data_IF_047941499177
#
_entry.id   IF_047941499177
#
_cell.length_a   1.000
_cell.length_b   1.000
_cell.length_c   1.000
_cell.angle_alpha   90.00
_cell.angle_beta   90.00
_cell.angle_gamma   90.00
#
_symmetry.space_group_name_H-M   'P 1'
#
loop_
_entity.id
_entity.type
_entity.pdbx_description
1 polymer ?
#
# COMPACT_ATOMS: atom_id res chain seq x y z
N UNK A 1 -13.43 -19.41 18.72
CA UNK A 1 -12.40 -20.33 17.79
C UNK A 1 -13.57 -20.35 16.64
N UNK A 2 -13.26 -20.00 15.44
CA UNK A 2 -13.70 -20.63 14.05
C UNK A 2 -14.01 -21.83 13.80
N UNK A 3 -15.04 -22.12 13.53
CA UNK A 3 -15.71 -23.49 12.54
C UNK A 3 -15.95 -23.38 11.48
N UNK A 4 -15.26 -23.59 10.46
CA UNK A 4 -15.37 -24.14 8.89
C UNK A 4 -16.39 -24.96 8.94
N UNK A 5 -17.79 -24.57 8.26
CA UNK A 5 -18.63 -25.40 7.95
C UNK A 5 -17.99 -26.67 7.42
N UNK A 6 -17.22 -26.78 6.40
CA UNK A 6 -16.85 -28.21 5.57
C UNK A 6 -15.01 -28.33 5.71
N UNK A 7 -15.16 -28.75 7.19
CA UNK A 7 -13.74 -28.59 7.61
C UNK A 7 -12.40 -29.36 6.56
N UNK A 8 -13.02 -30.52 6.04
CA UNK A 8 -11.99 -31.45 4.82
C UNK A 8 -12.18 -30.25 3.60
N UNK A 9 -12.75 -29.51 3.20
CA UNK A 9 -12.28 -28.62 2.46
C UNK A 9 -11.72 -26.88 2.50
N UNK A 10 -12.09 -26.66 3.78
CA UNK A 10 -11.23 -25.60 4.23
C UNK A 10 -9.82 -26.03 4.45
N UNK A 11 -9.25 -27.02 4.99
CA UNK A 11 -7.98 -27.67 5.13
C UNK A 11 -7.19 -27.67 3.82
N UNK A 12 -7.91 -27.93 2.86
CA UNK A 12 -7.34 -28.56 1.60
C UNK A 12 -7.00 -27.08 1.11
N UNK A 13 -7.94 -26.12 0.91
CA UNK A 13 -8.02 -24.67 0.50
C UNK A 13 -6.74 -24.71 1.07
N UNK A 14 -6.82 -24.64 2.29
CA UNK A 14 -5.69 -23.51 3.39
C UNK A 14 -4.81 -23.97 2.45
N UNK A 15 -3.99 -25.44 2.54
CA UNK A 15 -2.77 -26.09 2.31
C UNK A 15 -2.23 -26.15 0.88
N UNK A 16 -3.54 -25.48 0.11
CA UNK A 16 -2.84 -25.22 -1.26
C UNK A 16 -2.66 -24.10 -1.24
N UNK A 17 -3.16 -22.86 -0.70
CA UNK A 17 -3.06 -21.62 -0.31
C UNK A 17 -1.21 -21.09 0.09
N UNK A 18 -1.04 -22.15 1.07
CA UNK A 18 0.44 -22.12 1.97
C UNK A 18 1.19 -22.95 0.74
N UNK A 19 0.95 -23.51 -0.12
CA UNK A 19 1.99 -24.32 -0.98
C UNK A 19 2.17 -23.12 -2.27
N UNK A 20 1.04 -22.34 -2.61
CA UNK A 20 1.05 -21.12 -3.84
C UNK A 20 1.65 -19.53 -3.26
N UNK A 21 1.75 -19.61 -1.81
CA UNK A 21 2.20 -18.51 -1.08
C UNK A 21 3.91 -18.67 -1.03
N UNK A 22 4.05 -20.18 -0.42
CA UNK A 22 5.40 -20.21 -0.72
C UNK A 22 6.55 -20.14 -2.26
N UNK A 23 5.80 -20.24 -3.20
CA UNK A 23 6.21 -20.49 -4.52
C UNK A 23 6.19 -19.34 -5.28
N UNK A 24 5.10 -18.53 -5.44
CA UNK A 24 4.66 -17.75 -6.15
C UNK A 24 4.32 -16.17 -5.72
N UNK A 25 5.16 -15.86 -4.81
CA UNK A 25 4.81 -14.30 -4.04
C UNK A 25 5.18 -13.52 -4.87
N UNK A 26 5.16 -12.30 -5.28
CA UNK A 26 5.35 -11.36 -6.01
C UNK A 26 6.43 -10.75 -4.94
N UNK A 27 7.70 -9.91 -5.78
CA UNK A 27 8.37 -9.13 -5.11
C UNK A 27 7.86 -7.86 -4.29
N UNK A 28 8.66 -7.77 -3.04
CA UNK A 28 8.08 -6.97 -1.83
C UNK A 28 6.32 -7.39 -1.27
N UNK A 29 6.36 -8.66 -1.46
CA UNK A 29 5.25 -9.11 -0.78
C UNK A 29 5.54 -9.76 0.65
N UNK A 30 5.19 -9.79 1.62
CA UNK A 30 5.15 -10.37 2.80
C UNK A 30 4.05 -11.47 3.29
N UNK A 31 4.33 -12.64 3.68
CA UNK A 31 3.05 -13.39 4.59
C UNK A 31 3.54 -13.95 5.99
N UNK A 32 2.78 -13.43 6.88
CA UNK A 32 3.01 -14.47 8.41
C UNK A 32 1.47 -15.17 8.13
N UNK A 33 1.78 -16.42 9.08
CA UNK A 33 0.76 -17.43 8.85
C UNK A 33 0.69 -17.45 11.00
N UNK A 34 -0.17 -17.84 11.58
CA UNK A 34 0.19 -17.84 13.10
C UNK A 34 -0.56 -19.59 13.21
N UNK A 35 0.38 -19.86 14.23
CA UNK A 35 0.32 -21.69 14.72
C UNK A 35 -0.93 -21.97 15.12
N UNK A 36 -1.52 -21.03 15.80
CA UNK A 36 -2.66 -21.59 16.95
C UNK A 36 -4.01 -20.87 15.96
N UNK A 37 -3.65 -20.14 14.85
CA UNK A 37 -4.77 -19.57 13.75
C UNK A 37 -4.48 -19.90 12.27
N UNK A 38 -4.54 -20.86 11.90
CA UNK A 38 -4.55 -20.93 10.57
C UNK A 38 -5.48 -20.66 9.56
N UNK A 39 -6.14 -19.90 10.45
CA UNK A 39 -7.70 -18.71 9.18
C UNK A 39 -6.96 -17.45 9.42
N UNK A 40 -6.23 -17.24 10.24
CA UNK A 40 -5.87 -15.83 10.16
C UNK A 40 -4.29 -15.61 9.22
N UNK A 41 -4.29 -14.55 8.44
CA UNK A 41 -2.84 -14.10 7.85
C UNK A 41 -3.10 -13.06 7.79
N UNK A 42 -1.45 -12.16 8.29
CA UNK A 42 -1.27 -10.89 7.58
C UNK A 42 -0.18 -10.90 6.49
N UNK A 43 -0.20 -9.82 5.81
CA UNK A 43 -0.13 -9.47 4.24
C UNK A 43 0.98 -8.18 4.60
N UNK A 44 2.19 -7.96 4.12
CA UNK A 44 2.41 -6.39 4.10
C UNK A 44 3.12 -6.53 2.63
N UNK A 45 2.26 -5.70 1.82
CA UNK A 45 3.19 -5.12 0.77
C UNK A 45 3.93 -4.25 0.32
N UNK A 46 5.34 -4.11 -0.26
CA UNK A 46 5.66 -2.74 -0.10
C UNK A 46 5.29 -1.99 -1.67
N UNK A 47 4.83 -0.72 -1.68
CA UNK A 47 4.74 0.26 -2.66
C UNK A 47 5.18 -0.52 -3.61
N UNK A 48 4.41 -0.42 -4.91
CA UNK A 48 5.20 -0.31 -6.62
C UNK A 48 6.17 0.64 -6.72
N UNK A 49 7.10 0.15 -7.78
CA UNK A 49 8.29 1.82 -8.40
C UNK A 49 7.03 2.43 -9.27
N UNK A 50 7.34 3.36 -9.96
CA UNK A 50 6.60 4.44 -10.45
C UNK A 50 5.58 4.76 -10.01
N UNK A 51 4.98 4.94 -8.79
CA UNK A 51 3.50 4.95 -8.27
C UNK A 51 3.75 5.83 -7.42
N UNK A 52 3.09 6.53 -6.55
CA UNK A 52 3.28 7.63 -5.46
C UNK A 52 3.22 7.25 -4.09
N UNK A 53 2.93 5.52 -4.27
CA UNK A 53 3.14 4.18 -3.09
C UNK A 53 4.60 3.85 -2.72
N UNK A 54 5.47 4.05 -3.72
CA UNK A 54 7.32 4.00 -4.06
C UNK A 54 7.57 4.46 -2.98
N UNK A 55 8.55 2.86 -1.97
CA UNK A 55 9.13 3.83 -0.55
C UNK A 55 7.99 3.05 0.54
N UNK A 56 6.74 3.10 0.33
CA UNK A 56 6.11 2.79 1.68
C UNK A 56 5.61 1.61 1.65
N UNK A 57 5.09 0.75 2.84
CA UNK A 57 4.65 -0.27 3.17
C UNK A 57 3.09 -0.13 3.39
N UNK A 58 2.58 -1.56 3.26
CA UNK A 58 0.93 -1.88 3.64
C UNK A 58 0.42 -2.47 4.40
N UNK A 59 0.08 -2.75 5.19
CA UNK A 59 -0.35 -4.25 5.73
C UNK A 59 -1.83 -4.23 5.66
N UNK A 60 -2.26 -5.27 5.94
CA UNK A 60 -3.14 -6.11 5.81
C UNK A 60 -3.48 -7.13 6.70
N UNK A 61 -4.37 -7.97 7.17
CA UNK A 61 -4.76 -8.57 7.70
C UNK A 61 -5.86 -9.37 7.08
N UNK A 62 -5.50 -11.18 6.72
CA UNK A 62 -6.54 -11.73 6.25
C UNK A 62 -7.36 -12.81 7.19
N UNK A 63 -8.35 -12.77 7.29
CA UNK A 63 -9.01 -13.96 8.06
C UNK A 63 -10.16 -14.98 6.95
N UNK A 64 -9.79 -16.20 6.68
CA UNK A 64 -10.66 -16.97 5.70
C UNK A 64 -11.59 -17.70 6.88
N UNK A 65 -12.63 -17.10 5.93
CA UNK A 65 -14.05 -17.31 6.96
C UNK A 65 -14.65 -18.64 7.00
N UNK A 66 -15.85 -18.69 7.55
CA UNK A 66 -16.43 -20.13 7.91
C UNK A 66 -16.77 -20.85 6.89
N UNK A 67 -16.86 -20.08 5.51
CA UNK A 67 -17.49 -20.65 4.49
C UNK A 67 -16.41 -20.68 3.24
N UNK A 68 -14.79 -20.53 3.70
CA UNK A 68 -13.88 -20.60 2.99
C UNK A 68 -13.95 -21.78 2.45
N UNK A 69 -13.36 -22.42 1.12
CA UNK A 69 -13.49 -21.18 0.03
C UNK A 69 -14.27 -20.98 -1.14
N UNK A 70 -15.38 -21.44 -0.17
CA UNK A 70 -16.83 -21.00 -1.34
C UNK A 70 -17.28 -19.56 -0.94
N UNK A 71 -16.99 -18.78 0.02
CA UNK A 71 -16.62 -17.72 -0.10
C UNK A 71 -15.23 -16.74 -0.02
N UNK A 72 -15.18 -15.54 -0.22
CA UNK A 72 -14.06 -14.65 0.00
C UNK A 72 -13.59 -14.99 0.81
N UNK A 73 -12.30 -14.74 1.46
CA UNK A 73 -11.20 -14.23 2.77
C UNK A 73 -12.19 -12.41 2.99
N UNK A 74 -12.13 -12.26 4.82
CA UNK A 74 -12.45 -11.28 5.16
C UNK A 74 -10.99 -10.37 4.95
N UNK A 75 -10.83 -9.26 4.23
CA UNK A 75 -9.22 -8.84 4.40
C UNK A 75 -9.73 -6.88 5.45
N UNK A 76 -8.88 -6.50 5.67
CA UNK A 76 -8.74 -5.35 6.73
C UNK A 76 -7.19 -4.87 6.43
N UNK A 77 -7.75 -3.96 5.78
CA UNK A 77 -6.02 -2.23 5.74
C UNK A 77 -5.77 -1.90 7.19
N UNK A 78 -4.64 -1.85 7.85
CA UNK A 78 -4.23 -1.14 8.77
C UNK A 78 -3.94 0.98 7.84
N UNK A 79 -4.69 1.04 8.45
CA UNK A 79 -4.30 2.71 8.24
C UNK A 79 -3.23 3.11 9.11
N UNK A 80 -2.23 3.86 8.73
CA UNK A 80 -1.10 4.42 9.40
C UNK A 80 -0.91 6.08 9.09
N UNK A 81 -2.39 6.82 8.30
CA UNK A 81 -2.09 8.48 7.90
C UNK A 81 -3.28 8.64 8.45
N UNK A 82 -3.75 9.64 8.76
CA UNK A 82 -4.97 10.36 8.57
C UNK A 82 -5.58 10.43 7.14
N UNK A 83 -7.17 10.36 7.38
CA UNK A 83 -8.17 10.25 5.55
C UNK A 83 -7.55 9.16 4.95
N UNK A 84 -8.23 9.12 3.84
CA UNK A 84 -8.35 7.90 2.74
C UNK A 84 -6.85 8.10 1.80
N UNK A 85 -6.24 7.29 2.13
CA UNK A 85 -4.84 7.21 0.79
C UNK A 85 -5.08 6.65 -0.09
N UNK A 86 -6.08 5.71 -0.51
CA UNK A 86 -6.41 5.42 -1.93
C UNK A 86 -7.96 4.94 -1.96
N UNK A 87 -9.29 5.55 -3.04
CA UNK A 87 -10.09 4.87 -3.08
C UNK A 87 -10.89 3.91 -2.36
N UNK A 88 -9.82 2.80 -2.56
CA UNK A 88 -10.33 1.26 -2.29
C UNK A 88 -9.78 0.79 -0.80
N UNK A 89 -9.25 1.89 -0.30
CA UNK A 89 -8.42 1.61 1.42
C UNK A 89 -8.85 2.18 2.15
N UNK A 90 -9.75 2.12 2.92
CA UNK A 90 -10.51 2.80 3.93
C UNK A 90 -9.68 3.19 5.39
N UNK A 91 -10.13 4.14 5.85
CA UNK A 91 -9.35 4.66 7.20
C UNK A 91 -9.80 3.05 7.97
N UNK A 92 -11.61 2.54 8.19
CA UNK A 92 -11.89 1.64 8.91
C UNK A 92 -11.04 0.02 8.62
N UNK A 93 -10.30 0.11 8.07
CA UNK A 93 -10.03 -1.12 7.31
C UNK A 93 -10.33 -1.71 6.03
N UNK A 94 -11.74 -1.16 5.81
CA UNK A 94 -12.69 -1.56 4.19
C UNK A 94 -11.24 -1.74 3.90
N UNK A 95 -11.56 -2.95 2.66
CA UNK A 95 -10.36 -3.07 1.04
C UNK A 95 -11.86 -2.89 0.32
N UNK A 96 -11.32 -2.58 -0.69
CA UNK A 96 -13.23 -2.60 -1.95
C UNK A 96 -11.96 -3.34 -3.24
N UNK A 97 -12.32 -4.92 -3.07
CA UNK A 97 -12.09 -5.35 -4.45
C UNK A 97 -13.14 -6.40 -5.20
N UNK A 98 -13.37 -6.21 -6.02
CA UNK A 98 -14.19 -7.90 -6.63
C UNK A 98 -13.95 -9.08 -5.86
N UNK A 99 -12.41 -9.22 -5.94
CA UNK A 99 -12.27 -10.51 -5.37
C UNK A 99 -12.76 -10.79 -3.58
N UNK A 100 -13.08 -9.68 -3.41
CA UNK A 100 -13.28 -9.86 -1.62
C UNK A 100 -14.86 -9.65 -1.29
N UNK A 101 -15.49 -9.78 -2.77
CA UNK A 101 -17.07 -9.22 -2.88
C UNK A 101 -17.46 -7.92 -2.51
N UNK A 102 -16.38 -6.95 -2.43
CA UNK A 102 -16.57 -5.75 -1.85
C UNK A 102 -16.72 -4.46 -3.18
N UNK A 103 -16.35 -5.27 -4.07
CA UNK A 103 -16.80 -4.02 -5.52
C UNK A 103 -16.99 -4.74 -6.50
N UNK A 104 -18.02 -4.11 -7.28
CA UNK A 104 -18.77 -4.45 -8.37
C UNK A 104 -17.10 -5.39 -9.60
N UNK A 105 -17.42 -6.62 -10.31
CA UNK A 105 -16.67 -7.27 -10.92
C UNK A 105 -17.62 -8.06 -12.14
N UNK A 106 -16.86 -8.68 -12.78
CA UNK A 106 -17.89 -9.60 -13.66
C UNK A 106 -16.50 -10.89 -13.93
N UNK A 107 -17.14 -12.13 -13.87
CA UNK A 107 -16.96 -13.51 -14.13
C UNK A 107 -15.37 -13.46 -13.36
N UNK A 108 -14.47 -14.03 -13.32
CA UNK A 108 -13.02 -14.18 -12.74
C UNK A 108 -12.43 -12.76 -11.91
N UNK A 109 -13.05 -11.71 -12.20
CA UNK A 109 -12.84 -10.75 -11.26
C UNK A 109 -13.74 -10.83 -10.09
N UNK A 110 -14.96 -11.33 -9.85
CA UNK A 110 -15.40 -12.01 -8.61
C UNK A 110 -15.05 -13.42 -8.01
N UNK A 111 -14.90 -13.44 -6.63
CA UNK A 111 -14.72 -14.88 -6.03
C UNK A 111 -15.38 -15.99 -6.81
N UNK A 112 -14.44 -16.72 -6.80
CA UNK A 112 -15.13 -18.34 -7.37
C UNK A 112 -14.11 -19.24 -6.80
N UNK A 113 -14.64 -20.43 -7.68
CA UNK A 113 -13.95 -21.79 -6.97
C UNK A 113 -12.21 -21.95 -7.60
N UNK A 114 -11.88 -21.37 -9.06
CA UNK A 114 -10.50 -21.26 -8.88
C UNK A 114 -9.93 -19.68 -8.37
N UNK A 115 -10.63 -19.15 -7.24
CA UNK A 115 -9.82 -17.94 -7.02
C UNK A 115 -8.83 -18.52 -6.20
N UNK A 116 -8.04 -17.43 -5.85
CA UNK A 116 -7.07 -17.40 -4.43
C UNK A 116 -6.23 -16.33 -3.67
N UNK A 117 -6.09 -16.84 -2.39
CA UNK A 117 -4.91 -15.63 -1.92
C UNK A 117 -4.07 -14.75 -2.83
N UNK A 118 -3.19 -15.23 -3.55
CA UNK A 118 -2.65 -14.83 -4.01
C UNK A 118 -3.39 -13.72 -4.87
N UNK A 119 -3.93 -14.31 -5.90
CA UNK A 119 -4.72 -13.21 -6.72
C UNK A 119 -5.69 -12.09 -6.24
N UNK A 120 -5.79 -12.23 -4.84
CA UNK A 120 -6.51 -11.35 -4.33
C UNK A 120 -4.87 -10.41 -3.98
N UNK A 121 -3.80 -10.66 -3.28
CA UNK A 121 -2.36 -10.19 -3.17
C UNK A 121 -1.72 -9.53 -4.38
N UNK A 122 -1.89 -10.03 -4.96
CA UNK A 122 -1.53 -9.57 -6.79
C UNK A 122 -2.49 -8.65 -6.87
N UNK A 123 -3.94 -8.56 -6.74
CA UNK A 123 -4.73 -7.62 -7.00
C UNK A 123 -4.81 -6.27 -6.25
N UNK A 124 -4.32 -6.63 -5.26
CA UNK A 124 -3.87 -5.36 -3.93
C UNK A 124 -2.22 -4.43 -4.36
N UNK A 125 -1.48 -4.86 -4.93
CA UNK A 125 -0.86 -4.60 -5.52
C UNK A 125 -0.40 -4.08 -6.61
N UNK A 126 -1.18 -4.97 -7.67
CA UNK A 126 -1.02 -4.05 -9.18
C UNK A 126 -2.49 -3.25 -9.47
N UNK A 127 -3.95 -3.17 -8.91
CA UNK A 127 -5.35 -2.98 -9.12
C UNK A 127 -5.58 -1.55 -8.17
N UNK A 128 -5.05 -1.13 -7.16
CA UNK A 128 -5.41 -1.07 -5.92
C UNK A 128 -3.67 0.30 -6.03
N UNK A 129 -2.87 -0.26 -5.53
CA UNK A 129 -1.11 0.55 -5.26
C UNK A 129 -0.80 0.97 -6.57
N UNK A 130 -1.38 1.67 -7.96
CA UNK A 130 -1.01 1.89 -9.00
C UNK A 130 -0.65 3.44 -9.21
N UNK A 131 -0.17 3.94 -10.33
CA UNK A 131 0.74 5.06 -10.75
C UNK A 131 -0.29 6.02 -10.35
N UNK A 132 -1.91 5.68 -10.64
CA UNK A 132 -3.00 6.97 -10.66
C UNK A 132 -4.14 6.48 -10.43
N UNK A 133 -4.01 6.10 -8.61
CA UNK A 133 -4.88 6.03 -7.65
C UNK A 133 -6.40 6.66 -7.80
N UNK A 134 -6.57 8.14 -8.35
CA UNK A 134 -7.26 8.61 -8.14
C UNK A 134 -8.64 8.53 -8.98
N UNK A 135 -8.41 7.45 -10.26
CA UNK A 135 -9.16 6.76 -11.01
C UNK A 135 -10.28 5.19 -10.30
N UNK A 136 -9.60 4.98 -9.16
CA UNK A 136 -9.71 4.13 -8.63
C UNK A 136 -11.37 4.62 -8.16
N UNK A 137 -11.38 5.62 -7.90
CA UNK A 137 -12.63 5.98 -7.50
C UNK A 137 -14.00 5.80 -8.81
N UNK A 138 -15.21 5.61 -8.12
CA UNK A 138 -16.52 5.07 -8.97
C UNK A 138 -16.57 6.10 -10.30
N UNK A 139 -16.44 5.62 -11.49
CA UNK A 139 -17.06 6.63 -12.45
C UNK A 139 -15.83 7.52 -12.81
N UNK A 140 -14.84 7.61 -12.33
CA UNK A 140 -13.53 8.49 -12.56
C UNK A 140 -12.83 8.68 -13.69
N UNK A 141 -13.08 6.83 -14.16
CA UNK A 141 -12.46 6.39 -15.05
C UNK A 141 -12.94 7.36 -16.75
N UNK A 142 -13.97 8.05 -16.67
CA UNK A 142 -14.76 8.52 -17.64
C UNK A 142 -13.88 10.08 -17.79
N UNK A 143 -13.10 10.46 -17.02
CA UNK A 143 -12.06 11.52 -17.23
C UNK A 143 -10.57 11.46 -17.30
N UNK A 144 -10.62 10.17 -17.70
CA UNK A 144 -9.05 9.84 -18.14
C UNK A 144 -8.59 10.74 -19.34
N UNK A 145 -7.15 10.87 -19.61
CA UNK A 145 -7.20 11.79 -21.41
C UNK A 145 -8.17 12.98 -21.16
N UNK A 146 -8.50 13.63 -20.03
CA UNK A 146 -9.06 15.04 -20.11
C UNK A 146 -8.36 16.18 -19.36
N UNK A 147 -7.87 17.20 -19.53
CA UNK A 147 -7.45 18.13 -18.61
C UNK A 147 -7.67 18.09 -17.18
N UNK A 148 -9.04 18.29 -16.73
CA UNK A 148 -9.17 18.14 -16.22
C UNK A 148 -8.95 17.24 -14.96
N UNK A 149 -9.23 15.57 -15.46
CA UNK A 149 -8.59 14.38 -15.08
C UNK A 149 -7.32 14.43 -14.82
N UNK A 150 -6.48 14.69 -15.16
CA UNK A 150 -5.20 14.65 -15.41
C UNK A 150 -4.98 15.97 -14.03
N UNK A 151 -5.34 16.97 -14.13
CA UNK A 151 -4.93 17.79 -12.77
C UNK A 151 -5.31 17.31 -11.37
N UNK A 152 -6.43 16.81 -11.50
CA UNK A 152 -7.14 15.99 -10.42
C UNK A 152 -6.29 14.97 -9.85
N UNK A 153 -6.04 13.94 -10.68
CA UNK A 153 -4.83 12.89 -10.90
C UNK A 153 -3.65 13.11 -9.88
N UNK A 154 -2.65 14.24 -10.51
CA UNK A 154 -2.13 15.03 -9.92
C UNK A 154 -1.76 15.34 -8.77
N UNK A 155 -2.85 16.35 -8.79
CA UNK A 155 -3.22 16.64 -7.44
C UNK A 155 -3.43 15.44 -5.94
N UNK A 156 -3.92 14.95 -6.79
CA UNK A 156 -4.51 13.51 -5.82
C UNK A 156 -2.73 12.44 -5.48
N UNK A 157 -2.17 12.69 -6.21
CA UNK A 157 -0.59 12.15 -6.22
C UNK A 157 -0.06 12.68 -5.10
N UNK A 158 -0.01 14.15 -5.24
CA UNK A 158 0.62 15.42 -4.17
C UNK A 158 0.19 14.54 -2.85
N UNK A 159 -1.37 14.54 -2.98
CA UNK A 159 -1.76 13.76 -1.43
C UNK A 159 -1.37 12.48 -0.85
N UNK A 160 -1.15 11.57 -1.80
CA UNK A 160 -0.51 10.36 -1.32
C UNK A 160 0.44 10.14 -1.08
N UNK A 161 1.06 11.04 -1.43
CA UNK A 161 2.66 11.29 -1.11
C UNK A 161 3.13 11.70 0.31
N UNK A 162 1.89 12.98 0.90
CA UNK A 162 1.87 13.29 2.09
C UNK A 162 1.72 12.02 3.09
N UNK A 163 0.31 11.53 2.59
CA UNK A 163 -0.11 10.65 3.74
C UNK A 163 0.57 9.04 3.32
N UNK A 164 1.68 9.25 2.42
CA UNK A 164 3.06 7.93 2.65
C UNK A 164 4.21 8.30 3.96
N UNK A 165 4.71 9.52 3.69
CA UNK A 165 5.49 9.94 4.64
C UNK A 165 4.98 9.79 5.77
N UNK A 166 3.73 10.53 6.36
CA UNK A 166 2.93 10.59 7.24
C UNK A 166 2.93 8.48 7.88
N UNK A 167 2.03 7.59 7.03
CA UNK A 167 2.39 6.38 7.27
C UNK A 167 3.79 5.55 7.98
N UNK A 168 5.08 6.17 6.77
CA UNK A 168 6.24 5.96 7.16
C UNK A 168 6.46 6.15 8.81
N UNK A 169 6.02 7.41 8.90
CA UNK A 169 6.52 7.98 10.25
C UNK A 169 5.68 7.47 11.52
N UNK A 170 4.69 7.48 11.25
CA UNK A 170 3.58 6.25 12.49
C UNK A 170 4.35 4.99 12.12
N UNK A 171 4.53 4.00 11.39
CA UNK A 171 4.99 2.83 11.24
C UNK A 171 6.55 3.13 12.10
N UNK A 172 7.75 4.05 11.81
CA UNK A 172 8.85 3.32 12.01
C UNK A 172 8.56 3.69 14.04
N UNK A 173 7.71 4.49 14.45
CA UNK A 173 7.38 4.70 15.83
C UNK A 173 6.14 3.71 16.45
N UNK A 174 5.78 2.97 15.36
CA UNK A 174 5.07 1.75 16.59
C UNK A 174 4.91 0.81 15.61
N UNK A 175 5.92 -0.22 14.76
CA UNK A 175 5.87 -1.25 13.85
C UNK A 175 5.04 -2.33 14.14
N UNK A 176 4.33 -2.67 13.37
CA UNK A 176 3.37 -4.11 13.79
C UNK A 176 4.14 -5.43 13.93
N UNK A 177 3.86 -5.71 15.14
CA UNK A 177 4.89 -7.25 15.79
C UNK A 177 5.15 -8.02 14.37
N UNK A 178 4.18 -8.77 13.51
CA UNK A 178 4.33 -9.59 12.71
C UNK A 178 5.49 -9.85 11.32
N UNK A 179 5.70 -7.80 11.00
CA UNK A 179 6.47 -7.60 10.08
C UNK A 179 7.70 -6.77 10.94
N UNK A 180 7.79 -6.32 12.22
CA UNK A 180 8.67 -4.94 13.20
C UNK A 180 10.07 -5.56 12.80
N UNK A 181 10.22 -6.57 12.03
CA UNK A 181 12.07 -6.33 11.39
C UNK A 181 12.16 -6.35 10.16
N UNK A 182 11.19 -6.72 9.25
CA UNK A 182 11.10 -6.17 8.20
C UNK A 182 11.02 -4.95 7.68
N UNK A 183 10.29 -4.12 8.67
CA UNK A 183 9.68 -2.62 8.40
C UNK A 183 11.02 -1.67 9.23
N UNK A 184 11.58 -2.19 10.22
CA UNK A 184 12.82 -1.41 10.39
C UNK A 184 14.06 -2.03 9.43
N UNK A 185 13.91 -3.03 8.96
CA UNK A 185 14.86 -3.39 7.61
C UNK A 185 14.90 -2.16 6.64
N UNK A 186 13.30 -2.46 5.87
CA UNK A 186 13.06 -1.42 5.04
C UNK A 186 13.30 -0.24 4.99
N UNK A 187 13.37 0.09 6.51
CA UNK A 187 13.38 1.54 6.72
C UNK A 187 14.99 2.26 6.76
N UNK A 188 15.93 1.35 7.01
CA UNK A 188 17.32 1.53 7.30
C UNK A 188 17.95 1.66 5.88
N UNK A 189 17.29 0.92 4.50
CA UNK A 189 17.77 0.48 3.63
C UNK A 189 16.90 1.44 2.26
N UNK A 190 15.84 2.13 3.14
CA UNK A 190 14.95 3.41 1.83
C UNK A 190 15.04 4.51 2.09
N UNK A 191 15.15 4.95 3.87
CA UNK A 191 14.45 5.46 3.85
C UNK A 191 15.45 7.35 3.40
N UNK A 192 16.83 6.83 3.23
CA UNK A 192 17.73 8.27 2.44
C UNK A 192 16.75 8.47 0.98
N UNK A 193 16.64 7.24 0.24
CA UNK A 193 16.18 7.49 -1.17
C UNK A 193 14.89 7.95 -1.02
N UNK A 194 13.79 7.63 -0.38
CA UNK A 194 12.65 8.56 -0.03
C UNK A 194 12.82 9.88 0.14
N UNK A 195 13.48 10.06 1.50
CA UNK A 195 13.50 11.40 1.54
C UNK A 195 14.68 12.69 0.37
N UNK A 196 15.71 11.68 -0.66
CA UNK A 196 15.93 12.39 -1.86
C UNK A 196 15.19 12.12 -2.74
N UNK A 197 14.37 11.95 -2.95
CA UNK A 197 13.52 11.25 -3.85
C UNK A 197 12.44 12.69 -3.27
N UNK A 198 11.77 12.89 -2.92
CA UNK A 198 10.53 13.66 -2.29
C UNK A 198 11.29 15.14 -2.27
N UNK A 199 12.39 15.44 -1.61
CA UNK A 199 13.03 16.37 -1.74
C UNK A 199 13.55 17.17 -3.33
N UNK A 200 13.98 16.28 -4.11
CA UNK A 200 14.15 16.66 -5.13
C UNK A 200 13.09 16.96 -6.17
N UNK A 201 11.91 15.92 -5.93
CA UNK A 201 10.65 16.57 -6.35
C UNK A 201 10.51 18.39 -5.93
N UNK A 202 10.44 18.78 -4.69
CA UNK A 202 10.43 20.10 -4.71
C UNK A 202 11.46 20.80 -5.35
N UNK A 203 12.43 20.65 -5.57
CA UNK A 203 13.59 21.13 -6.05
C UNK A 203 13.11 21.82 -7.55
N UNK A 204 12.74 20.54 -8.70
CA UNK A 204 12.44 20.30 -9.18
C UNK A 204 11.36 21.31 -9.89
N UNK A 205 10.59 21.41 -8.35
CA UNK A 205 9.43 22.19 -8.71
C UNK A 205 9.35 24.32 -8.63
N UNK A 206 10.33 24.32 -7.95
CA UNK A 206 10.75 25.75 -7.68
C UNK A 206 12.31 25.46 -9.09
N UNK A 207 12.15 24.90 -10.13
CA UNK A 207 13.30 25.18 -11.09
C UNK A 207 14.79 24.66 -10.43
N UNK A 208 15.21 24.80 -9.04
CA UNK A 208 16.60 24.68 -8.41
C UNK A 208 16.93 23.12 -8.67
N UNK A 209 18.75 23.19 -8.89
CA UNK A 209 19.47 21.98 -9.04
C UNK A 209 19.10 20.69 -8.33
N UNK A 210 18.83 19.18 -9.22
CA UNK A 210 19.10 18.27 -8.46
C UNK A 210 19.33 17.63 -9.20
N UNK A 211 20.19 16.14 -8.61
CA UNK A 211 19.92 14.60 -8.96
C UNK A 211 19.11 13.65 -9.71
N UNK A 212 17.76 14.20 -9.31
CA UNK A 212 16.52 13.40 -9.29
C UNK A 212 15.78 13.75 -10.65
N UNK A 213 15.71 12.90 -11.59
CA UNK A 213 14.62 12.95 -12.85
C UNK A 213 13.61 13.27 -12.24
N UNK A 214 12.94 13.70 -13.42
CA UNK A 214 11.67 14.27 -13.51
C UNK A 214 11.06 12.59 -13.21
N UNK A 215 9.88 12.73 -12.42
CA UNK A 215 9.31 11.25 -11.79
C UNK A 215 8.04 11.36 -13.00
N UNK A 216 7.49 10.40 -13.52
CA UNK A 216 5.92 9.38 -13.92
C UNK A 216 5.10 10.05 -13.51
N UNK A 217 5.28 10.22 -12.22
CA UNK A 217 4.14 10.96 -11.09
C UNK A 217 4.43 11.18 -10.11
N UNK A 218 3.96 12.02 -9.03
CA UNK A 218 2.87 13.00 -9.98
C UNK A 218 3.81 14.08 -10.44
N UNK A 219 2.89 14.69 -11.51
CA UNK A 219 3.59 15.56 -12.64
C UNK A 219 3.88 16.77 -11.99
N UNK A 220 5.08 17.25 -12.45
CA UNK A 220 5.62 18.63 -11.93
C UNK A 220 5.19 19.65 -12.97
N UNK A 221 4.91 21.04 -12.37
CA UNK A 221 5.75 21.38 -10.98
C UNK A 221 4.39 20.67 -10.11
N UNK A 222 4.89 20.92 -8.81
CA UNK A 222 4.30 20.11 -8.00
C UNK A 222 3.63 21.97 -6.93
N UNK A 223 2.59 21.66 -6.64
CA UNK A 223 1.66 23.04 -5.95
C UNK A 223 2.50 23.71 -4.82
N UNK A 224 2.09 24.74 -4.50
CA UNK A 224 2.79 25.40 -3.33
C UNK A 224 2.57 24.78 -2.22
N UNK A 225 1.38 24.51 -1.96
CA UNK A 225 1.14 24.13 -0.42
C UNK A 225 1.70 22.63 -0.44
N UNK A 226 1.62 21.48 -1.15
CA UNK A 226 2.55 20.73 -1.17
C UNK A 226 3.99 20.59 -0.88
N UNK A 227 4.17 21.76 -1.35
CA UNK A 227 5.40 21.80 -1.30
C UNK A 227 6.12 22.15 -0.01
N UNK A 228 5.01 23.20 0.83
CA UNK A 228 5.33 23.20 2.03
C UNK A 228 5.17 22.47 3.20
N UNK A 229 4.03 21.87 3.36
CA UNK A 229 3.63 20.94 3.80
C UNK A 229 4.44 19.39 3.61
N UNK A 230 5.26 19.31 2.57
CA UNK A 230 6.05 18.07 2.18
C UNK A 230 7.27 18.62 3.16
N UNK A 231 8.09 19.63 3.39
CA UNK A 231 9.27 20.26 4.28
C UNK A 231 8.80 19.58 5.63
N UNK A 232 7.82 20.31 6.19
CA UNK A 232 7.83 19.95 7.58
C UNK A 232 6.89 18.16 7.86
N UNK A 233 6.49 17.67 7.01
CA UNK A 233 6.19 15.88 7.35
C UNK A 233 7.66 15.47 6.60
N UNK A 234 8.53 16.04 6.08
CA UNK A 234 9.86 15.07 5.93
C UNK A 234 10.92 15.66 7.68
N UNK A 235 10.73 16.45 8.16
CA UNK A 235 11.20 16.50 9.36
C UNK A 235 10.95 15.77 10.17
N UNK A 236 9.40 15.74 10.49
CA UNK A 236 8.63 14.88 11.17
C UNK A 236 9.52 13.42 11.57
N UNK A 237 9.15 12.94 9.93
CA UNK A 237 9.48 12.09 9.62
C UNK A 237 11.49 11.18 10.10
N UNK A 238 12.21 12.62 9.49
CA UNK A 238 13.50 12.22 10.40
C UNK A 238 13.80 12.11 11.60
N UNK A 239 13.20 13.53 12.34
CA UNK A 239 13.23 12.82 14.19
C UNK A 239 12.73 11.58 14.34
N UNK A 240 12.01 11.02 13.52
CA UNK A 240 11.14 9.36 14.05
C UNK A 240 12.23 8.70 13.55
N UNK A 241 12.72 8.90 12.30
CA UNK A 241 14.28 8.06 11.63
C UNK A 241 14.82 8.27 13.29
N UNK A 242 15.75 9.12 13.47
CA UNK A 242 16.58 9.37 14.63
C UNK A 242 16.00 8.83 16.12
N UNK A 243 15.11 8.81 16.23
CA UNK A 243 14.40 8.20 17.61
C UNK A 243 14.85 7.09 17.50
N UNK A 244 14.60 6.21 16.52
CA UNK A 244 14.94 5.26 16.48
C UNK A 244 15.73 3.86 15.70
N UNK A 245 16.87 4.82 16.16
CA UNK A 245 18.33 4.74 15.57
C UNK A 245 18.95 4.58 13.97
N UNK A 246 17.95 4.97 13.28
CA UNK A 246 17.60 4.83 11.98
C UNK A 246 18.76 6.17 11.57
N UNK A 247 19.68 5.88 10.34
CA UNK A 247 20.44 7.06 9.79
C UNK A 247 19.58 8.09 9.25
N UNK A 248 19.06 8.89 9.31
CA UNK A 248 18.28 10.33 8.70
C UNK A 248 19.03 10.77 7.66
N UNK A 249 19.23 11.11 6.39
CA UNK A 249 19.89 12.13 5.83
C UNK A 249 19.57 13.44 5.97
N UNK A 250 20.93 14.40 5.79
CA UNK A 250 20.45 16.08 6.60
C UNK A 250 19.57 16.57 5.32
N UNK A 251 18.74 17.50 5.40
CA UNK A 251 17.66 18.03 4.64
C UNK A 251 18.30 18.84 3.29
N UNK A 252 17.92 18.76 2.43
CA UNK A 252 18.70 19.60 0.71
C UNK A 252 18.04 20.40 0.92
N UNK A 253 16.53 20.99 1.47
CA UNK A 253 15.68 21.90 0.99
C UNK A 253 15.93 22.93 2.22
#
# INVERSE_FOLDING_TARGET
>A
MLQPSEPRSFYSAVKREIKLLKSDLPSGVWVRGYEDRIDLISVMIAGPSRTPYEGGLFVFDVQLGGEYPRAPPLCHYHSYCSDRLNPNLYEDGKVCVSLLGTWSGRGVEVWGKDSSLLQVIVSLQGLILNAEPYFNEAGYEKQKGTQQGTENSRMYNEMVLLKLVQSMTKMITNPPEPFRDEILQHLRNSSADLCRRLEGLVALSNGEPTDVAPPDYPLIPASRGFCLTLRSSLESYRNALRRNDINAPPSTL
#
